data_IF_329091100487
#
_entry.id   IF_329091100487
#
_cell.length_a   1.000
_cell.length_b   1.000
_cell.length_c   1.000
_cell.angle_alpha   90.00
_cell.angle_beta   90.00
_cell.angle_gamma   90.00
#
_symmetry.space_group_name_H-M   'P 1'
#
loop_
_entity.id
_entity.type
_entity.pdbx_description
1 polymer ?
#
# COMPACT_ATOMS: atom_id res chain seq x y z
N UNK A 1 -7.05 -2.35 -7.75
CA UNK A 1 -6.08 -1.53 -7.30
C UNK A 1 -4.96 -2.40 -7.04
N UNK A 2 -4.03 -1.38 -7.55
CA UNK A 2 -2.41 -2.05 -7.49
C UNK A 2 -2.00 -2.64 -5.93
N UNK A 3 -1.22 -4.14 -6.00
CA UNK A 3 -1.37 -4.59 -4.70
C UNK A 3 -0.15 -3.86 -3.93
N UNK A 4 0.65 -3.23 -4.57
CA UNK A 4 1.75 -2.15 -3.83
C UNK A 4 1.12 -1.47 -3.15
N UNK A 5 0.19 -0.29 -4.15
CA UNK A 5 -0.69 0.30 -3.34
C UNK A 5 -1.71 -0.26 -1.76
N UNK A 6 -2.46 -1.15 -2.30
CA UNK A 6 -3.37 -1.91 -0.95
C UNK A 6 -1.86 -2.35 0.17
N UNK A 7 -0.58 -3.11 -0.23
CA UNK A 7 0.66 -3.03 0.84
C UNK A 7 0.60 -1.36 1.37
N UNK A 8 1.07 -0.60 0.78
CA UNK A 8 1.37 0.60 1.28
C UNK A 8 0.53 1.23 1.95
N UNK A 9 -0.89 1.45 1.64
CA UNK A 9 -1.85 1.70 2.58
C UNK A 9 -2.09 1.58 3.77
N UNK A 10 -1.99 0.12 3.75
CA UNK A 10 -2.26 -1.08 5.15
C UNK A 10 -0.83 -0.65 6.04
N UNK A 11 0.14 -0.69 5.72
CA UNK A 11 1.45 -0.44 6.06
C UNK A 11 1.45 1.11 6.89
N UNK A 12 0.97 2.37 5.87
CA UNK A 12 1.04 3.56 6.74
C UNK A 12 -0.10 3.63 7.72
N UNK A 13 -1.20 3.08 7.95
CA UNK A 13 -2.17 2.92 8.85
C UNK A 13 -1.39 2.30 10.28
N UNK A 14 -0.73 0.70 9.94
CA UNK A 14 -0.17 0.08 10.84
C UNK A 14 0.55 1.23 11.48
N UNK A 15 1.63 1.47 10.72
CA UNK A 15 2.79 2.31 11.64
C UNK A 15 2.15 3.60 12.28
N UNK A 16 1.18 3.93 12.16
CA UNK A 16 0.88 5.39 12.83
C UNK A 16 0.54 4.56 14.39
N UNK A 17 0.33 3.19 14.55
CA UNK A 17 0.46 2.76 15.66
C UNK A 17 1.65 2.16 16.56
N UNK A 18 2.87 2.35 15.83
CA UNK A 18 4.13 2.62 16.35
C UNK A 18 5.04 3.65 16.83
N UNK A 19 6.11 3.78 17.43
CA UNK A 19 7.35 4.72 18.12
C UNK A 19 7.58 5.17 16.52
N UNK A 20 7.68 4.50 15.53
CA UNK A 20 7.89 5.14 14.46
C UNK A 20 7.47 5.99 13.33
N UNK A 21 6.23 6.45 13.91
CA UNK A 21 4.74 7.19 13.43
C UNK A 21 5.63 8.52 12.63
N UNK A 22 6.30 9.05 13.28
CA UNK A 22 6.79 10.22 12.58
C UNK A 22 7.72 10.76 11.52
N UNK A 23 8.35 9.22 11.54
CA UNK A 23 9.05 9.30 10.26
C UNK A 23 8.59 8.86 9.38
N UNK A 24 7.53 7.61 9.59
CA UNK A 24 6.94 7.10 8.43
C UNK A 24 5.89 8.20 7.64
N UNK A 25 5.36 9.32 8.55
CA UNK A 25 4.78 10.31 8.03
C UNK A 25 5.40 11.13 7.27
N UNK A 26 6.52 11.52 7.64
CA UNK A 26 7.18 12.15 7.13
C UNK A 26 7.84 11.70 5.57
N UNK A 27 7.99 10.61 5.59
CA UNK A 27 7.81 10.03 4.42
C UNK A 27 6.51 9.99 3.38
N UNK A 28 5.77 9.81 3.97
CA UNK A 28 4.15 9.91 3.11
C UNK A 28 4.43 11.12 2.54
N UNK A 29 4.34 12.47 3.64
CA UNK A 29 4.62 13.62 2.99
C UNK A 29 5.66 14.02 2.19
N UNK A 30 6.46 13.51 1.83
CA UNK A 30 7.76 13.67 1.03
C UNK A 30 7.29 13.24 -0.09
N UNK A 31 7.01 11.89 -0.13
CA UNK A 31 6.29 11.12 -1.49
C UNK A 31 5.20 12.21 -1.71
N UNK A 32 4.14 12.63 -1.49
CA UNK A 32 3.37 13.80 -1.67
C UNK A 32 3.75 14.95 -2.50
N UNK A 33 4.78 15.36 -1.76
CA UNK A 33 5.76 16.55 -2.26
C UNK A 33 6.31 16.47 -3.97
N UNK A 34 6.75 15.32 -3.81
CA UNK A 34 7.08 14.76 -5.10
C UNK A 34 6.12 15.13 -6.18
N UNK A 35 4.70 14.81 -6.03
CA UNK A 35 3.43 14.56 -6.75
C UNK A 35 2.73 15.45 -7.09
N UNK A 36 2.55 16.17 -6.07
CA UNK A 36 1.29 17.08 -5.63
C UNK A 36 1.57 18.22 -3.95
N UNK A 37 2.63 19.18 -4.44
CA UNK A 37 2.98 19.95 -3.75
C UNK A 37 2.23 20.56 -2.73
N UNK A 38 1.10 21.15 -3.37
CA UNK A 38 0.03 22.54 -2.66
C UNK A 38 -0.85 21.09 -1.45
N UNK A 39 -1.02 19.60 -2.05
CA UNK A 39 -1.56 18.74 -1.05
C UNK A 39 -0.96 18.31 -0.18
N UNK A 40 0.54 18.61 -0.11
CA UNK A 40 1.35 17.76 0.87
C UNK A 40 1.33 18.20 2.43
N UNK A 41 1.26 19.06 2.84
CA UNK A 41 0.85 19.62 4.27
C UNK A 41 -0.77 19.25 4.51
N UNK A 42 -1.57 19.12 3.80
CA UNK A 42 -2.69 19.00 4.04
C UNK A 42 -2.86 17.46 4.55
N UNK A 43 -2.09 16.47 3.64
CA UNK A 43 -1.78 15.04 3.70
C UNK A 43 -1.16 14.70 5.28
N UNK A 44 -0.53 15.81 5.37
CA UNK A 44 0.42 15.38 6.18
C UNK A 44 -1.04 15.68 8.11
N UNK A 45 -1.58 16.72 8.13
CA UNK A 45 -2.49 16.80 9.12
C UNK A 45 -3.48 16.44 8.79
N UNK A 46 -3.84 15.41 7.68
CA UNK A 46 -5.09 14.71 7.62
C UNK A 46 -4.41 12.99 7.92
N UNK A 47 -2.98 12.71 7.94
CA UNK A 47 -2.56 11.50 8.56
C UNK A 47 -2.12 11.76 10.37
N UNK A 48 -1.95 12.89 10.87
CA UNK A 48 -2.33 13.15 12.49
C UNK A 48 -3.88 13.03 12.55
N UNK A 49 -4.59 13.07 11.93
CA UNK A 49 -6.11 13.40 12.31
C UNK A 49 -6.52 11.40 12.55
N UNK A 50 -6.05 10.66 11.42
CA UNK A 50 -6.11 9.32 11.27
C UNK A 50 -5.70 8.24 12.24
N UNK A 51 -4.76 9.14 12.63
CA UNK A 51 -3.47 8.50 14.35
C UNK A 51 -4.43 8.03 15.05
N UNK A 52 -4.96 9.02 15.50
CA UNK A 52 -6.20 9.44 17.18
C UNK A 52 -7.16 7.95 16.86
N UNK A 53 -8.05 8.37 15.67
CA UNK A 53 -8.48 7.16 15.21
C UNK A 53 -8.34 5.61 15.03
N UNK A 54 -6.77 5.51 14.74
CA UNK A 54 -6.29 4.46 14.44
C UNK A 54 -5.83 3.29 15.79
N UNK A 55 -5.48 4.45 16.98
CA UNK A 55 -4.73 4.24 18.52
C UNK A 55 -6.76 4.33 19.04
N UNK A 56 -7.55 4.89 18.67
CA UNK A 56 -8.68 3.90 19.70
C UNK A 56 -9.02 3.21 18.94
N UNK A 57 -9.07 2.73 17.69
CA UNK A 57 -9.27 1.10 17.32
C UNK A 57 -8.66 0.59 17.72
N UNK A 58 -7.23 0.38 17.88
CA UNK A 58 -6.37 -0.55 18.46
C UNK A 58 -6.53 -0.67 19.87
N UNK A 59 -7.12 0.25 20.66
CA UNK A 59 -7.56 0.24 22.02
C UNK A 59 -8.78 -0.46 21.86
N UNK A 60 -9.79 -0.48 21.30
CA UNK A 60 -11.09 -1.26 21.71
C UNK A 60 -11.00 -2.35 21.01
N UNK A 61 -10.03 -2.90 20.25
CA UNK A 61 -9.73 -3.47 19.28
C UNK A 61 -10.98 -4.51 18.26
N UNK A 62 -11.33 -3.08 17.92
CA UNK A 62 -11.95 -2.32 16.35
C UNK A 62 -11.26 -3.04 14.88
N UNK A 63 -10.89 -3.85 14.79
CA UNK A 63 -10.34 -4.14 13.36
C UNK A 63 -11.07 -3.66 12.46
N UNK A 64 -12.19 -3.65 12.29
CA UNK A 64 -13.27 -3.60 11.05
C UNK A 64 -12.99 -1.94 10.76
N UNK A 65 -13.22 -1.38 12.03
CA UNK A 65 -12.52 0.08 12.36
C UNK A 65 -11.08 0.65 11.15
N UNK A 66 -10.55 0.01 12.02
CA UNK A 66 -8.56 0.06 11.60
C UNK A 66 -8.69 -0.41 9.63
N UNK A 67 -9.42 -1.85 9.33
CA UNK A 67 -9.41 -1.98 8.18
C UNK A 67 -10.07 -0.82 7.25
N UNK A 68 -11.29 -0.26 7.88
CA UNK A 68 -12.06 0.90 6.94
C UNK A 68 -10.72 1.76 6.97
N UNK A 69 -9.95 2.74 7.66
CA UNK A 69 -8.85 3.57 7.51
C UNK A 69 -7.89 3.10 6.35
N UNK A 70 -7.59 1.87 6.87
CA UNK A 70 -6.39 1.47 5.69
C UNK A 70 -7.32 2.04 4.32
N UNK A 71 -8.99 1.36 4.42
CA UNK A 71 -9.19 1.15 2.85
C UNK A 71 -9.19 3.04 2.10
N UNK A 72 -9.32 3.79 3.25
CA UNK A 72 -9.21 5.28 3.24
C UNK A 72 -7.81 6.12 2.33
N UNK A 73 -6.82 5.50 3.09
CA UNK A 73 -5.58 5.44 2.30
C UNK A 73 -4.78 5.33 1.17
N UNK A 74 -4.90 3.68 1.09
CA UNK A 74 -4.79 2.74 -0.18
C UNK A 74 -6.21 3.75 -1.12
N UNK A 75 -7.24 4.32 -1.40
CA UNK A 75 -7.89 5.07 -1.97
C UNK A 75 -6.90 6.51 -2.37
N UNK A 76 -6.59 7.22 -1.47
CA UNK A 76 -5.31 8.26 -1.63
C UNK A 76 -4.49 8.18 -1.98
N UNK A 77 -3.48 7.05 -1.96
CA UNK A 77 -2.10 6.39 -2.71
C UNK A 77 -2.72 6.36 -4.29
N UNK A 78 -3.94 5.70 -4.55
CA UNK A 78 -4.01 5.25 -5.62
C UNK A 78 -4.58 6.37 -6.53
N UNK A 79 -4.94 7.09 -6.12
CA UNK A 79 -5.65 8.47 -6.67
C UNK A 79 -4.12 9.20 -7.09
N UNK A 80 -3.12 9.27 -5.67
CA UNK A 80 -1.94 9.95 -6.17
C UNK A 80 -1.03 9.07 -7.39
N UNK A 81 -1.26 7.60 -7.27
CA UNK A 81 -0.27 7.38 -8.64
C UNK A 81 -1.07 6.96 -9.87
N UNK A 82 -2.60 7.31 -10.00
CA UNK A 82 -3.09 7.36 -11.48
C UNK A 82 -2.90 8.86 -11.54
N UNK A 83 -2.87 10.13 -10.62
CA UNK A 83 -2.42 11.43 -11.19
C UNK A 83 -0.86 11.35 -12.21
N UNK A 84 0.46 10.13 -11.54
CA UNK A 84 1.36 10.21 -11.75
C UNK A 84 2.09 8.79 -11.35
N UNK A 85 1.79 8.17 -12.98
CA UNK A 85 2.05 6.66 -12.72
C UNK A 85 3.75 6.33 -12.68
N UNK A 86 4.65 7.40 -12.54
CA UNK A 86 5.80 7.66 -12.21
C UNK A 86 5.89 6.71 -10.80
N UNK A 87 5.19 7.36 -9.69
CA UNK A 87 5.39 7.60 -8.19
C UNK A 87 5.02 6.19 -7.86
N UNK A 88 4.67 5.31 -8.80
CA UNK A 88 4.21 3.51 -8.32
C UNK A 88 5.63 3.31 -7.89
N UNK A 89 6.68 3.41 -8.74
CA UNK A 89 8.18 3.24 -7.58
C UNK A 89 8.65 3.43 -6.82
N UNK A 90 8.65 4.95 -6.25
CA UNK A 90 8.34 5.83 -5.08
C UNK A 90 7.57 5.13 -4.18
N UNK A 91 6.17 4.89 -4.51
CA UNK A 91 5.59 4.29 -3.06
C UNK A 91 5.86 2.94 -2.72
N UNK A 92 6.14 1.89 -3.81
CA UNK A 92 6.95 0.48 -3.47
C UNK A 92 8.22 1.05 -2.66
N UNK A 93 8.95 1.97 -3.10
CA UNK A 93 10.99 2.15 -2.09
C UNK A 93 9.87 2.95 -0.55
N UNK A 94 9.14 3.65 -0.50
CA UNK A 94 8.38 4.07 1.22
C UNK A 94 8.15 3.11 1.48
N UNK A 95 6.91 1.88 0.99
CA UNK A 95 6.72 0.67 1.58
C UNK A 95 8.12 0.05 2.12
N UNK A 96 8.98 -0.51 1.21
CA UNK A 96 10.04 -1.24 1.54
C UNK A 96 11.20 -0.63 2.65
N UNK A 97 11.19 0.86 2.34
CA UNK A 97 12.99 1.42 3.02
C UNK A 97 11.85 2.36 4.45
N UNK A 98 10.89 2.63 4.72
CA UNK A 98 10.19 3.57 5.48
C UNK A 98 9.05 2.65 6.59
N UNK A 99 8.19 2.53 5.77
CA UNK A 99 7.38 1.70 6.44
C UNK A 99 7.25 0.22 6.89
N UNK A 100 7.75 -1.03 6.24
CA UNK A 100 8.00 -1.92 6.84
C UNK A 100 8.85 -2.04 7.33
N UNK A 101 10.18 -1.93 7.45
CA UNK A 101 11.23 -1.60 9.02
C UNK A 101 10.72 -0.83 9.82
N UNK A 102 9.33 -0.33 9.95
CA UNK A 102 8.92 0.15 11.09
C UNK A 102 7.65 -0.26 11.83
N UNK A 103 7.19 -1.52 11.33
CA UNK A 103 6.08 -2.40 11.62
C UNK A 103 6.68 -3.83 12.80
N UNK A 104 5.91 -3.81 13.20
CA UNK A 104 6.01 -5.25 14.18
C UNK A 104 6.43 -6.61 13.28
N UNK A 105 6.80 -7.37 13.15
CA UNK A 105 7.14 -9.04 12.32
C UNK A 105 5.91 -9.43 11.95
N UNK A 106 4.67 -9.46 12.65
CA UNK A 106 3.61 -10.16 12.56
C UNK A 106 3.04 -9.25 11.41
N UNK A 107 2.61 -7.94 11.52
CA UNK A 107 2.43 -6.92 10.45
C UNK A 107 3.47 -6.94 9.13
N UNK A 108 4.05 -6.87 9.66
CA UNK A 108 5.51 -6.77 7.78
C UNK A 108 5.45 -8.32 7.30
N UNK A 109 5.23 -9.46 8.32
CA UNK A 109 4.55 -10.70 7.44
C UNK A 109 3.63 -10.82 7.01
N UNK A 110 2.36 -10.04 7.07
CA UNK A 110 1.05 -9.60 6.66
C UNK A 110 1.41 -8.70 4.87
N UNK A 111 2.23 -7.88 5.49
CA UNK A 111 2.21 -6.65 4.27
C UNK A 111 3.26 -7.23 3.24
N UNK A 112 4.45 -8.53 3.64
CA UNK A 112 5.38 -9.09 2.77
C UNK A 112 4.24 -10.02 1.74
N UNK A 113 3.32 -10.70 2.35
CA UNK A 113 2.27 -11.40 1.88
C UNK A 113 1.20 -10.53 0.54
N UNK A 114 1.09 -9.47 0.55
CA UNK A 114 0.51 -8.83 0.07
C UNK A 114 1.28 -7.99 -1.10
N UNK A 115 2.40 -8.14 -0.86
CA UNK A 115 3.51 -7.79 -2.15
C UNK A 115 3.98 -8.94 -3.02
N UNK A 116 3.98 -10.03 -2.15
CA UNK A 116 4.39 -11.23 -2.92
C UNK A 116 2.70 -11.13 -3.92
N UNK A 117 1.48 -11.25 -3.65
CA UNK A 117 0.51 -11.49 -4.57
C UNK A 117 0.68 -10.47 -5.73
N UNK A 118 1.36 -9.76 -5.35
CA UNK A 118 1.73 -8.45 -6.22
C UNK A 118 2.24 -8.98 -7.51
N UNK A 119 3.34 -9.70 -7.11
CA UNK A 119 4.37 -9.98 -8.07
C UNK A 119 4.01 -11.10 -8.80
N UNK A 120 3.30 -12.37 -8.46
CA UNK A 120 2.02 -13.63 -8.67
C UNK A 120 1.78 -12.98 -9.29
N UNK A 121 0.94 -11.67 -9.41
CA UNK A 121 -0.01 -11.21 -10.54
C UNK A 121 0.44 -10.51 -11.58
N UNK A 122 1.39 -9.91 -11.82
CA UNK A 122 2.04 -9.16 -12.27
C UNK A 122 3.12 -9.81 -13.20
N UNK A 123 3.34 -11.17 -13.08
CA UNK A 123 4.23 -12.05 -13.87
C UNK A 123 3.03 -12.64 -14.23
N UNK A 124 1.92 -12.83 -14.11
CA UNK A 124 0.93 -13.51 -15.08
C UNK A 124 0.12 -13.25 -15.95
N UNK A 125 1.04 -12.18 -16.59
CA UNK A 125 1.44 -12.36 -17.89
C UNK A 125 1.83 -13.70 -19.38
N UNK A 126 1.37 -15.14 -18.90
CA UNK A 126 1.73 -16.36 -19.27
C UNK A 126 1.27 -15.94 -20.69
N UNK A 127 2.15 -15.52 -21.41
CA UNK A 127 2.31 -16.03 -23.32
C UNK A 127 1.87 -17.18 -23.53
N UNK A 128 0.48 -17.37 -22.93
CA UNK A 128 0.07 -18.97 -24.29
C UNK A 128 0.20 -18.29 -25.27
N UNK A 129 0.94 -17.92 -26.22
CA UNK A 129 0.75 -18.14 -27.58
C UNK A 129 1.07 -19.51 -28.09
N UNK A 130 0.00 -20.08 -28.97
CA UNK A 130 -0.41 -21.29 -29.52
C UNK A 130 0.62 -21.69 -30.41
N UNK A 131 1.28 -23.02 -30.19
CA UNK A 131 1.29 -23.83 -30.79
C UNK A 131 1.01 -25.14 -30.04
N UNK A 132 0.69 -26.59 -30.20
CA UNK A 132 0.56 -26.95 -31.37
C UNK A 132 -1.05 -28.10 -30.54
N UNK A 133 -2.03 -27.19 -31.15
CA UNK A 133 -4.01 -28.08 -30.66
C UNK A 133 -3.78 -29.42 -31.58
N UNK A 134 -3.16 -30.19 -31.32
CA UNK A 134 -3.21 -31.51 -32.82
C UNK A 134 -4.87 -31.74 -32.20
N UNK A 135 -5.63 -31.33 -34.01
CA UNK A 135 -7.03 -32.10 -33.63
C UNK A 135 -6.47 -33.35 -34.50
N UNK A 136 -7.03 -34.69 -33.44
CA UNK A 136 -6.83 -36.09 -34.38
C UNK A 136 -8.57 -36.46 -34.61
N UNK A 137 -9.37 -35.76 -35.82
CA UNK A 137 -10.59 -36.34 -35.70
C UNK A 137 -10.55 -37.72 -36.61
N UNK A 138 -10.76 -38.95 -36.28
CA UNK A 138 -10.84 -39.37 -36.26
C UNK A 138 -11.99 -40.07 -37.66
N UNK A 139 -12.10 -40.71 -38.72
CA UNK A 139 -13.09 -42.33 -39.21
C UNK A 139 -12.07 -42.02 -40.34
#
# INVERSE_FOLDING_TARGET
MDPIVMAAGTAVVSAMATSAWAEARDAVVALWRRGHPERAEQVGADLEAVRDDVLEARRTGDHAAEEALAGIWRTELQRLVRADPSLAADVRRLLEERLAPALPREERTRIEKLVMKAEASGHARVYQAGRDQHITGHD
#
